data_IF_187472681917
#
_entry.id   IF_187472681917
#
_cell.length_a   1.000
_cell.length_b   1.000
_cell.length_c   1.000
_cell.angle_alpha   90.00
_cell.angle_beta   90.00
_cell.angle_gamma   90.00
#
_symmetry.space_group_name_H-M   'P 1'
#
loop_
_entity.id
_entity.type
_entity.pdbx_description
1 polymer ?
#
# COMPACT_ATOMS: atom_id res chain seq x y z
N UNK A 1 54.14 -13.38 -47.87
CA UNK A 1 53.59 -14.64 -48.34
C UNK A 1 53.21 -15.18 -47.71
N UNK A 2 51.60 -15.43 -47.49
CA UNK A 2 51.09 -16.66 -46.81
C UNK A 2 50.65 -16.30 -45.00
N UNK A 3 49.77 -15.60 -44.37
CA UNK A 3 48.43 -16.24 -44.16
C UNK A 3 48.44 -16.90 -42.71
N UNK A 4 47.90 -16.58 -41.56
CA UNK A 4 46.59 -16.54 -40.55
C UNK A 4 46.25 -17.73 -39.91
N UNK A 5 45.11 -18.50 -39.21
CA UNK A 5 44.76 -17.74 -38.12
C UNK A 5 45.16 -18.16 -36.53
N UNK A 6 44.63 -17.72 -35.32
CA UNK A 6 43.47 -18.20 -34.60
C UNK A 6 44.17 -18.59 -32.70
N UNK A 7 44.01 -18.20 -32.36
CA UNK A 7 42.89 -18.75 -30.97
C UNK A 7 42.23 -17.72 -29.96
N UNK A 8 41.18 -16.97 -30.35
CA UNK A 8 40.13 -16.71 -29.64
C UNK A 8 40.40 -17.85 -28.36
N UNK A 9 40.64 -17.30 -26.96
CA UNK A 9 40.20 -18.20 -25.80
C UNK A 9 38.80 -17.33 -25.42
N UNK A 10 37.95 -17.60 -26.37
CA UNK A 10 36.49 -17.38 -25.45
C UNK A 10 36.35 -18.25 -24.15
N UNK A 11 36.27 -17.42 -23.28
CA UNK A 11 36.66 -17.84 -21.82
C UNK A 11 34.64 -17.54 -21.58
N UNK A 12 34.19 -18.26 -22.22
CA UNK A 12 32.75 -19.04 -21.80
C UNK A 12 32.36 -19.43 -20.20
N UNK A 13 31.69 -18.19 -19.25
CA UNK A 13 30.36 -18.56 -18.75
C UNK A 13 31.16 -18.95 -16.89
N UNK A 14 31.62 -17.83 -16.47
CA UNK A 14 31.13 -18.27 -15.24
C UNK A 14 29.62 -17.52 -15.38
N UNK A 15 28.62 -18.64 -15.13
CA UNK A 15 27.18 -18.57 -14.91
C UNK A 15 26.86 -18.18 -13.57
N UNK A 16 27.38 -16.73 -13.90
CA UNK A 16 26.71 -15.95 -12.17
C UNK A 16 24.96 -16.44 -12.33
N UNK A 17 25.30 -17.31 -11.45
CA UNK A 17 23.85 -17.74 -10.57
C UNK A 17 23.48 -16.75 -10.09
N UNK A 18 22.62 -16.02 -10.89
CA UNK A 18 21.62 -14.76 -10.50
C UNK A 18 20.96 -15.29 -9.37
N UNK A 19 21.71 -15.84 -8.41
CA UNK A 19 20.74 -15.93 -6.87
C UNK A 19 20.04 -14.87 -6.66
N UNK A 20 18.64 -15.27 -7.13
CA UNK A 20 17.16 -14.45 -7.20
C UNK A 20 17.45 -13.75 -5.55
N UNK A 21 17.17 -12.30 -5.49
CA UNK A 21 17.51 -11.77 -4.19
C UNK A 21 16.20 -12.88 -3.34
N UNK A 22 16.80 -13.24 -2.01
CA UNK A 22 15.83 -13.66 -1.19
C UNK A 22 14.83 -12.36 -0.52
N UNK A 23 14.72 -11.51 -1.38
CA UNK A 23 14.37 -10.39 -1.12
C UNK A 23 13.58 -9.54 -1.67
N UNK A 24 13.54 -10.05 -2.98
CA UNK A 24 12.52 -10.06 -4.70
C UNK A 24 11.46 -9.07 -3.62
N UNK A 25 10.60 -9.29 -2.83
CA UNK A 25 9.52 -9.13 -3.03
C UNK A 25 9.73 -7.38 -1.95
N UNK A 26 10.23 -7.49 -1.00
CA UNK A 26 10.81 -5.98 -0.60
C UNK A 26 11.17 -5.17 -1.06
N UNK A 27 11.74 -5.18 -2.49
CA UNK A 27 12.30 -4.17 -3.20
C UNK A 27 11.40 -3.55 -4.19
N UNK A 28 10.57 -4.75 -4.59
CA UNK A 28 9.34 -4.32 -4.93
C UNK A 28 8.38 -3.60 -3.97
N UNK A 29 7.80 -3.88 -2.98
CA UNK A 29 7.64 -3.13 -1.54
C UNK A 29 8.16 -1.68 -2.02
N UNK A 30 9.17 -1.43 -1.35
CA UNK A 30 10.05 -0.29 -1.31
C UNK A 30 9.88 0.58 -2.62
N UNK A 31 10.32 -0.03 -3.87
CA UNK A 31 10.06 0.44 -4.86
C UNK A 31 8.41 0.75 -5.37
N UNK A 32 7.54 0.51 -4.70
CA UNK A 32 6.14 0.82 -4.92
C UNK A 32 5.36 1.94 -3.89
N UNK A 33 6.14 1.84 -3.02
CA UNK A 33 5.79 3.58 -1.92
C UNK A 33 6.33 4.19 -2.42
N UNK A 34 7.68 4.02 -2.98
CA UNK A 34 8.63 5.60 -3.30
C UNK A 34 8.21 5.93 -4.37
N UNK A 35 7.58 4.81 -5.43
CA UNK A 35 7.21 5.23 -6.93
C UNK A 35 6.03 5.91 -7.06
N UNK A 36 5.74 7.41 -7.40
CA UNK A 36 4.38 8.02 -6.98
C UNK A 36 3.18 7.45 -7.74
N UNK A 37 3.48 6.91 -9.53
CA UNK A 37 2.66 6.81 -10.37
C UNK A 37 2.20 5.58 -9.87
N UNK A 38 3.04 4.26 -9.16
CA UNK A 38 2.51 3.25 -8.59
C UNK A 38 1.50 2.96 -7.71
N UNK A 39 1.99 4.47 -6.65
CA UNK A 39 1.04 4.82 -5.51
C UNK A 39 -0.17 5.14 -6.19
N UNK A 40 -0.23 6.26 -7.33
CA UNK A 40 -1.67 6.63 -7.70
C UNK A 40 -2.06 5.90 -8.24
N UNK A 41 -1.67 4.80 -9.07
CA UNK A 41 -2.22 3.34 -9.43
C UNK A 41 -3.12 2.60 -8.08
N UNK A 42 -2.24 2.17 -7.63
CA UNK A 42 -2.65 1.41 -6.20
C UNK A 42 -3.76 2.12 -5.69
N UNK A 43 -3.68 3.65 -5.40
CA UNK A 43 -4.66 4.49 -4.59
C UNK A 43 -5.73 4.05 -6.08
N UNK A 44 -6.17 4.48 -6.91
CA UNK A 44 -6.93 4.04 -7.81
C UNK A 44 -7.70 3.33 -7.86
N UNK A 45 -7.06 1.87 -7.90
CA UNK A 45 -7.49 0.59 -7.92
C UNK A 45 -8.09 0.57 -6.64
N UNK A 46 -7.71 0.83 -5.72
CA UNK A 46 -8.47 0.17 -4.09
C UNK A 46 -9.54 1.39 -4.27
N UNK A 47 -9.66 2.63 -4.71
CA UNK A 47 -10.71 3.31 -4.55
C UNK A 47 -11.82 3.10 -5.45
N UNK A 48 -11.83 2.64 -7.02
CA UNK A 48 -12.36 1.84 -7.81
C UNK A 48 -12.99 0.31 -7.46
N UNK A 49 -12.41 -0.12 -6.78
CA UNK A 49 -12.74 -1.13 -5.92
C UNK A 49 -13.78 -0.83 -4.84
N UNK A 50 -13.77 0.47 -4.23
CA UNK A 50 -14.75 0.43 -3.36
C UNK A 50 -16.29 1.01 -3.39
N UNK A 51 -16.05 1.98 -5.08
CA UNK A 51 -16.82 2.26 -5.50
C UNK A 51 -17.84 1.32 -6.15
N UNK A 52 -17.63 -0.07 -6.01
CA UNK A 52 -18.16 -1.35 -6.45
C UNK A 52 -19.21 -1.64 -5.59
N UNK A 53 -20.12 -1.68 -5.93
CA UNK A 53 -21.66 -1.44 -4.99
C UNK A 53 -21.44 -3.33 -4.12
N UNK A 54 -20.62 -3.64 -3.72
CA UNK A 54 -20.69 -4.88 -3.17
C UNK A 54 -20.61 -4.77 -1.23
N UNK A 55 -20.87 -3.28 -0.66
CA UNK A 55 -20.72 -2.77 0.53
C UNK A 55 -22.48 -3.66 1.31
N UNK A 56 -23.06 -4.09 0.57
CA UNK A 56 -24.81 -4.48 0.78
C UNK A 56 -24.35 -6.02 1.05
N UNK A 57 -23.64 -6.80 0.37
CA UNK A 57 -23.51 -8.24 -0.11
C UNK A 57 -22.58 -8.92 0.78
N UNK A 58 -21.44 -8.31 1.41
CA UNK A 58 -19.96 -8.87 2.04
C UNK A 58 -19.80 -8.27 2.81
N UNK A 59 -20.03 -8.35 3.96
CA UNK A 59 -19.73 -7.47 5.45
C UNK A 59 -17.87 -7.70 5.19
N UNK A 60 -17.45 -8.45 4.89
CA UNK A 60 -15.77 -8.54 5.02
C UNK A 60 -15.17 -7.51 3.81
N UNK A 61 -15.65 -7.41 2.66
CA UNK A 61 -15.37 -6.51 2.11
C UNK A 61 -15.58 -4.96 2.19
N UNK A 62 -16.26 -4.60 2.85
CA UNK A 62 -16.28 -3.29 3.48
C UNK A 62 -15.09 -3.02 4.49
N UNK A 63 -14.70 -3.45 5.36
CA UNK A 63 -13.16 -4.10 6.45
C UNK A 63 -12.73 -4.35 5.78
N UNK A 64 -12.46 -4.67 4.11
CA UNK A 64 -10.97 -5.20 3.77
C UNK A 64 -10.53 -3.46 2.95
N UNK A 65 -11.72 -2.72 2.51
CA UNK A 65 -11.99 -1.24 1.85
C UNK A 65 -11.78 -0.36 2.70
N UNK A 66 -11.86 -0.65 3.85
CA UNK A 66 -11.49 0.48 5.22
C UNK A 66 -10.01 0.52 5.03
N UNK A 67 -9.27 -0.90 5.67
CA UNK A 67 -8.12 -0.97 5.93
C UNK A 67 -6.82 -0.74 4.49
N UNK A 68 -7.68 -0.85 3.36
CA UNK A 68 -6.82 -1.02 1.85
C UNK A 68 -6.54 0.59 2.05
N UNK A 69 -7.87 1.77 1.89
CA UNK A 69 -8.42 2.82 1.93
C UNK A 69 -7.00 3.46 2.99
N UNK A 70 -7.06 3.32 3.96
CA UNK A 70 -6.44 4.04 5.41
C UNK A 70 -4.77 3.56 4.91
N UNK A 71 -4.58 2.35 4.80
CA UNK A 71 -3.20 2.22 4.13
C UNK A 71 -2.80 3.25 2.88
N UNK A 72 -3.36 3.16 1.87
CA UNK A 72 -2.74 4.11 0.84
C UNK A 72 -2.84 5.61 1.71
N UNK A 73 -3.58 6.12 1.77
CA UNK A 73 -3.75 6.78 2.72
C UNK A 73 -1.95 7.60 3.51
N UNK A 74 -2.26 6.38 4.26
CA UNK A 74 -1.04 6.64 5.38
C UNK A 74 0.57 6.74 4.13
N UNK A 75 0.47 5.61 3.48
CA UNK A 75 1.84 5.98 2.43
C UNK A 75 2.17 7.21 1.91
N UNK A 76 0.81 7.64 1.75
CA UNK A 76 1.15 8.96 0.97
C UNK A 76 1.25 10.13 1.91
N UNK A 77 0.95 9.89 2.94
CA UNK A 77 1.51 10.56 4.30
C UNK A 77 2.66 11.29 4.74
N UNK A 78 3.30 9.60 4.78
CA UNK A 78 4.66 9.26 4.83
C UNK A 78 5.41 10.27 3.77
N UNK A 79 5.02 9.96 2.47
CA UNK A 79 6.11 10.83 1.13
C UNK A 79 5.95 11.61 1.71
N UNK A 80 4.93 12.82 2.10
CA UNK A 80 4.94 14.15 2.51
C UNK A 80 5.63 14.70 3.63
N UNK A 81 5.98 13.96 4.40
CA UNK A 81 6.68 13.60 5.42
C UNK A 81 6.08 13.96 6.88
N UNK A 82 4.82 13.26 6.89
CA UNK A 82 4.19 13.29 7.83
C UNK A 82 4.51 12.34 9.34
N UNK A 83 4.52 12.90 10.62
CA UNK A 83 4.68 11.99 11.54
C UNK A 83 3.39 10.55 11.69
N UNK A 84 3.61 9.07 11.83
CA UNK A 84 2.76 8.30 12.00
C UNK A 84 1.49 9.00 12.89
N UNK A 85 1.67 10.05 14.25
CA UNK A 85 0.60 10.24 14.61
C UNK A 85 0.00 11.32 14.29
N UNK A 86 0.52 12.56 13.27
CA UNK A 86 -0.29 13.24 12.69
C UNK A 86 -1.00 12.40 11.09
N UNK A 87 -0.68 11.51 10.74
CA UNK A 87 -1.14 10.51 9.83
C UNK A 87 -2.49 9.54 10.39
N UNK A 88 -2.45 9.83 11.65
CA UNK A 88 -3.25 9.07 12.70
C UNK A 88 -4.64 9.63 12.87
N UNK A 89 -3.87 10.83 13.50
CA UNK A 89 -5.10 11.87 13.70
C UNK A 89 -6.04 12.71 12.27
N UNK A 90 -5.08 12.65 11.51
CA UNK A 90 -5.53 12.91 9.31
C UNK A 90 -7.02 11.92 9.32
N UNK A 91 -6.57 10.57 9.60
CA UNK A 91 -7.29 9.32 9.37
C UNK A 91 -8.87 9.27 10.32
N UNK A 92 -8.32 9.47 11.13
CA UNK A 92 -9.46 9.89 12.41
C UNK A 92 -10.60 10.92 11.80
N UNK A 93 -10.01 12.24 11.16
CA UNK A 93 -10.36 13.41 10.83
C UNK A 93 -11.39 12.99 9.55
N UNK A 94 -11.07 12.46 9.18
CA UNK A 94 -11.71 11.40 7.49
C UNK A 94 -12.63 11.04 8.24
N UNK A 95 -12.17 9.54 9.01
CA UNK A 95 -13.55 8.67 9.50
C UNK A 95 -14.51 9.54 9.92
N UNK A 96 -14.28 11.09 11.15
CA UNK A 96 -15.54 11.73 11.35
C UNK A 96 -16.36 12.50 10.69
N UNK A 97 -15.59 12.61 9.57
CA UNK A 97 -16.20 13.56 8.45
C UNK A 97 -17.45 12.73 7.61
N UNK A 98 -16.94 10.71 7.52
CA UNK A 98 -17.98 9.82 6.71
C UNK A 98 -18.81 9.63 7.42
N UNK A 99 -18.94 9.61 8.87
CA UNK A 99 -19.56 9.44 9.89
C UNK A 99 -21.07 10.21 9.56
N UNK A 100 -20.76 11.83 9.78
CA UNK A 100 -21.28 12.81 9.51
C UNK A 100 -21.98 12.94 8.50
N UNK A 101 -21.58 12.45 7.10
CA UNK A 101 -21.88 12.42 5.84
C UNK A 101 -22.86 11.68 5.81
N UNK A 102 -23.03 10.22 6.52
CA UNK A 102 -23.77 9.51 6.65
C UNK A 102 -24.91 9.36 7.46
N UNK A 103 -24.88 10.60 8.42
CA UNK A 103 -26.26 10.62 9.18
C UNK A 103 -26.65 11.96 8.19
N UNK A 104 -26.40 12.68 7.17
CA UNK A 104 -26.72 13.65 6.82
C UNK A 104 -27.40 13.16 5.45
N UNK A 105 -27.08 12.07 5.13
CA UNK A 105 -27.48 11.38 3.49
C UNK A 105 -27.91 9.73 3.72
N UNK A 106 -29.08 9.69 4.58
CA UNK A 106 -29.61 8.13 4.84
C UNK A 106 -29.89 7.74 3.83
N UNK A 107 -30.23 8.19 2.91
CA UNK A 107 -30.78 7.60 1.25
C UNK A 107 -30.29 7.48 0.86
N UNK A 108 -28.57 7.35 0.92
CA UNK A 108 -27.73 6.60 -0.43
C UNK A 108 -28.11 4.97 0.23
N UNK A 109 -28.06 4.11 -0.86
CA UNK A 109 -27.68 2.68 -0.23
C UNK A 109 -26.32 2.01 0.09
N UNK A 110 -25.20 3.03 -0.29
CA UNK A 110 -23.75 2.78 0.28
C UNK A 110 -23.29 2.90 1.79
N UNK A 111 -24.79 3.93 2.05
CA UNK A 111 -24.52 4.23 3.93
C UNK A 111 -25.23 3.59 4.92
N UNK A 112 -24.96 1.97 4.81
CA UNK A 112 -25.29 1.48 5.75
C UNK A 112 -25.07 1.65 7.29
N UNK A 113 -25.24 3.35 7.80
CA UNK A 113 -25.03 3.45 8.86
C UNK A 113 -25.75 2.60 10.38
N UNK A 114 -24.61 3.13 11.79
CA UNK A 114 -25.40 2.49 12.94
C UNK A 114 -23.79 2.36 13.78
N UNK A 115 -24.04 2.14 14.87
CA UNK A 115 -22.79 1.93 16.02
C UNK A 115 -21.78 1.16 15.89
N UNK A 116 -22.39 0.14 15.47
CA UNK A 116 -21.69 -1.81 15.45
C UNK A 116 -20.98 -1.25 14.10
N UNK A 117 -21.42 -0.53 13.11
CA UNK A 117 -20.90 -0.23 11.27
C UNK A 117 -19.79 0.76 11.98
N UNK A 118 -20.09 1.79 12.72
CA UNK A 118 -19.12 2.91 12.74
C UNK A 118 -17.54 2.11 13.67
N UNK A 119 -17.77 1.35 14.42
CA UNK A 119 -16.75 0.45 14.69
C UNK A 119 -16.20 0.06 14.65
N UNK A 120 -16.50 -0.75 13.34
CA UNK A 120 -15.94 -1.75 12.05
C UNK A 120 -15.08 -0.63 11.53
N UNK A 121 -15.34 0.66 11.08
CA UNK A 121 -14.81 1.21 10.32
C UNK A 121 -13.79 1.70 11.15
N UNK A 122 -13.80 2.13 12.09
CA UNK A 122 -12.48 2.58 12.99
C UNK A 122 -11.68 1.58 13.31
N UNK A 123 -11.98 0.02 13.59
CA UNK A 123 -10.85 -0.57 13.73
C UNK A 123 -10.33 -1.11 12.33
N UNK A 124 -11.26 -0.85 11.10
CA UNK A 124 -10.46 -1.53 10.06
C UNK A 124 -9.63 -0.49 9.82
N UNK A 125 -10.10 0.86 9.69
CA UNK A 125 -9.22 1.77 9.46
C UNK A 125 -7.66 2.07 10.51
N UNK A 126 -7.86 2.25 11.93
CA UNK A 126 -6.95 1.88 12.58
C UNK A 126 -5.69 0.61 12.07
N UNK A 127 -6.59 -0.27 11.64
CA UNK A 127 -5.90 -1.57 11.10
C UNK A 127 -4.86 -1.42 9.90
N UNK A 128 -5.67 -0.97 9.05
CA UNK A 128 -4.72 0.10 7.90
C UNK A 128 -3.96 0.86 7.99
N UNK A 129 -3.72 1.64 9.37
CA UNK A 129 -2.67 1.99 9.60
C UNK A 129 -1.55 1.73 10.17
N UNK A 130 -2.20 0.91 11.18
CA UNK A 130 -1.19 -0.16 11.75
C UNK A 130 -0.12 -0.58 10.74
N UNK A 131 -1.00 -1.49 9.90
CA UNK A 131 -0.18 -2.33 8.46
C UNK A 131 0.94 -1.12 7.78
N UNK A 132 0.55 -0.37 7.40
CA UNK A 132 1.15 0.97 6.95
C UNK A 132 2.34 1.26 7.63
N UNK A 133 2.03 1.86 8.80
CA UNK A 133 2.75 1.93 9.69
C UNK A 133 3.87 1.32 10.13
N UNK A 134 3.73 -0.18 10.10
CA UNK A 134 4.84 -1.12 10.26
C UNK A 134 5.38 -1.68 9.13
N UNK A 135 5.25 -1.64 8.08
CA UNK A 135 5.71 -1.74 6.61
C UNK A 135 6.47 -0.74 6.71
N UNK A 136 6.11 0.40 7.13
CA UNK A 136 7.40 1.43 6.67
C UNK A 136 8.39 1.64 7.71
N UNK A 137 8.21 1.02 8.67
CA UNK A 137 9.03 1.40 9.78
C UNK A 137 9.99 0.36 8.81
N UNK A 138 9.61 -1.09 8.74
CA UNK A 138 10.35 -2.68 8.80
C UNK A 138 11.03 -1.74 7.22
N UNK A 139 10.86 -1.43 5.96
CA UNK A 139 11.41 -0.80 5.02
C UNK A 139 12.50 -0.01 5.46
N UNK A 140 12.32 1.09 6.48
CA UNK A 140 13.40 2.00 6.65
C UNK A 140 14.65 1.34 7.75
N UNK A 141 14.34 0.24 8.21
CA UNK A 141 15.46 0.04 8.58
C UNK A 141 16.64 -0.68 8.19
N UNK A 142 16.51 -1.18 7.35
CA UNK A 142 16.77 -2.47 6.29
C UNK A 142 17.77 -0.95 5.41
N UNK A 143 17.29 0.11 4.82
CA UNK A 143 18.08 0.92 4.44
C UNK A 143 19.44 1.47 5.14
N UNK A 144 18.99 1.88 6.56
CA UNK A 144 20.20 2.11 7.53
C UNK A 144 21.21 0.87 8.12
N UNK A 145 20.63 -0.22 7.46
CA UNK A 145 21.72 -1.50 7.75
C UNK A 145 22.75 -1.96 6.45
N UNK A 146 22.75 -1.06 5.61
CA UNK A 146 23.33 -1.61 4.00
C UNK A 146 24.20 -0.47 3.92
N UNK A 147 24.42 0.67 4.70
CA UNK A 147 25.46 1.84 4.91
C UNK A 147 26.34 1.96 5.77
#
# INVERSE_FOLDING_TARGET
MATRPGSHLFTTSSSTTHDAPTETWRFWAGTAATNPRVLTFATLAVVSLGLLPLYESIWWWDIAMHAACSAALVVWLYRIGASPVAALVFLFSIGIAWEVLEVATPHFVLMAGGWEDTVGDVVSNASGWVIATVAQRWISRFDDTLD
#
